data_IF_949921613514
#
_entry.id   IF_949921613514
#
_cell.length_a   1.000
_cell.length_b   1.000
_cell.length_c   1.000
_cell.angle_alpha   90.00
_cell.angle_beta   90.00
_cell.angle_gamma   90.00
#
_symmetry.space_group_name_H-M   'P 1'
#
loop_
_entity.id
_entity.type
_entity.pdbx_description
1 polymer ?
#
# COMPACT_ATOMS: atom_id res chain seq x y z
N UNK A 1 -48.40 23.93 -3.72
CA UNK A 1 -47.33 23.60 -2.75
C UNK A 1 -45.90 23.76 -3.64
N UNK A 2 -45.73 24.01 -4.42
CA UNK A 2 -44.72 24.79 -4.94
C UNK A 2 -44.18 25.87 -4.54
N UNK A 3 -45.24 27.05 -4.46
CA UNK A 3 -44.49 28.06 -4.02
C UNK A 3 -44.27 28.24 -2.96
N UNK A 4 -44.90 27.16 -1.81
CA UNK A 4 -44.46 27.68 -0.13
C UNK A 4 -42.87 27.19 -0.08
N UNK A 5 -42.65 25.80 -0.80
CA UNK A 5 -41.43 25.19 -0.78
C UNK A 5 -40.13 26.20 -1.00
N UNK A 6 -40.27 26.77 -2.25
CA UNK A 6 -39.34 27.89 -3.08
C UNK A 6 -39.19 28.92 -1.69
N UNK A 7 -39.94 29.07 -1.12
CA UNK A 7 -40.34 30.36 -0.33
C UNK A 7 -39.79 30.44 0.84
N UNK A 8 -39.58 28.96 1.57
CA UNK A 8 -38.74 28.38 2.87
C UNK A 8 -37.19 28.56 1.84
N UNK A 9 -37.53 27.82 1.28
CA UNK A 9 -36.18 27.56 0.28
C UNK A 9 -34.91 28.83 0.12
N UNK A 10 -35.93 29.87 -0.20
CA UNK A 10 -35.25 31.48 -0.26
C UNK A 10 -35.08 32.33 1.00
N UNK A 11 -35.58 31.79 2.06
CA UNK A 11 -35.70 32.73 3.44
C UNK A 11 -34.46 31.92 4.38
N UNK A 12 -34.16 30.78 4.35
CA UNK A 12 -32.63 30.53 5.21
C UNK A 12 -31.70 29.53 4.59
N UNK A 13 -31.39 30.50 3.98
CA UNK A 13 -29.92 29.78 2.82
C UNK A 13 -28.43 29.03 3.51
N UNK A 14 -28.86 29.78 4.76
CA UNK A 14 -27.87 29.33 5.74
C UNK A 14 -28.14 27.30 6.47
N UNK A 15 -29.59 27.63 6.83
CA UNK A 15 -30.47 26.06 7.21
C UNK A 15 -30.55 25.22 5.95
N UNK A 16 -30.54 25.62 4.54
CA UNK A 16 -29.88 24.61 3.59
C UNK A 16 -28.90 23.72 3.98
N UNK A 17 -27.74 25.12 4.12
CA UNK A 17 -26.11 24.73 4.17
C UNK A 17 -25.95 23.83 4.68
N UNK A 18 -26.83 23.99 5.96
CA UNK A 18 -26.53 22.83 6.99
C UNK A 18 -27.10 21.02 6.95
N UNK A 19 -27.92 21.38 5.45
CA UNK A 19 -28.67 20.08 5.14
C UNK A 19 -27.59 19.21 4.63
N UNK A 20 -26.25 19.55 4.11
CA UNK A 20 -25.04 18.75 3.57
C UNK A 20 -24.68 18.24 4.99
N UNK A 21 -24.63 16.95 4.48
CA UNK A 21 -23.83 16.20 5.40
C UNK A 21 -22.84 15.17 5.17
N UNK A 22 -21.94 14.57 5.77
CA UNK A 22 -20.94 13.94 5.63
C UNK A 22 -21.41 12.73 5.39
N UNK A 23 -20.35 11.33 5.20
CA UNK A 23 -21.13 9.99 5.03
C UNK A 23 -20.92 9.57 6.58
N UNK A 24 -20.40 10.49 7.25
CA UNK A 24 -20.07 9.45 8.89
C UNK A 24 -21.43 10.28 9.57
N UNK A 25 -21.95 11.80 9.27
CA UNK A 25 -23.23 12.22 9.59
C UNK A 25 -24.52 11.50 9.34
N UNK A 26 -24.80 10.93 8.10
CA UNK A 26 -25.36 10.33 7.39
C UNK A 26 -25.74 9.10 8.30
N UNK A 27 -24.72 8.09 8.43
CA UNK A 27 -24.49 7.01 8.90
C UNK A 27 -25.46 7.18 10.52
N UNK A 28 -24.40 8.28 11.19
CA UNK A 28 -24.60 8.40 12.90
C UNK A 28 -26.65 9.18 12.90
N UNK A 29 -26.86 10.17 11.66
CA UNK A 29 -28.42 10.36 11.59
C UNK A 29 -29.16 9.12 11.69
N UNK A 30 -29.14 8.07 10.32
CA UNK A 30 -29.94 7.26 10.17
C UNK A 30 -29.42 5.91 11.85
N UNK A 31 -28.57 6.03 12.17
CA UNK A 31 -28.50 5.34 13.51
C UNK A 31 -29.62 5.55 14.94
N UNK A 32 -29.80 7.20 14.72
CA UNK A 32 -30.79 8.09 15.41
C UNK A 32 -32.33 7.13 15.72
N UNK A 33 -32.45 6.74 17.02
CA UNK A 33 -33.50 5.81 17.40
C UNK A 33 -34.96 7.17 17.31
N UNK A 34 -34.91 8.30 17.67
CA UNK A 34 -35.60 9.54 17.63
C UNK A 34 -35.42 10.56 16.49
N UNK A 35 -36.02 10.66 14.92
CA UNK A 35 -35.50 11.33 13.92
C UNK A 35 -36.24 12.75 14.08
N UNK A 36 -35.44 14.05 13.87
CA UNK A 36 -36.23 15.14 13.54
C UNK A 36 -36.60 15.34 12.31
N UNK A 37 -36.92 16.19 11.84
CA UNK A 37 -37.37 16.42 10.67
C UNK A 37 -36.30 16.96 10.00
N UNK A 38 -35.51 17.61 10.58
CA UNK A 38 -34.44 18.07 9.96
C UNK A 38 -33.15 16.67 9.33
N UNK A 39 -33.04 15.48 10.45
CA UNK A 39 -32.45 14.16 10.01
C UNK A 39 -33.45 13.50 8.95
N UNK A 40 -34.46 13.40 9.03
CA UNK A 40 -35.25 13.02 7.73
C UNK A 40 -34.87 13.51 6.11
N UNK A 41 -34.49 15.14 6.10
CA UNK A 41 -34.31 15.90 5.33
C UNK A 41 -33.01 15.34 4.82
N UNK A 42 -31.92 15.84 5.76
CA UNK A 42 -30.62 15.09 5.83
C UNK A 42 -30.58 14.06 4.94
N UNK A 43 -30.80 12.96 5.85
CA UNK A 43 -30.97 11.88 5.39
C UNK A 43 -31.98 11.71 3.52
N UNK A 44 -32.63 12.63 3.53
CA UNK A 44 -33.25 12.54 1.91
C UNK A 44 -32.36 12.89 1.09
N UNK A 45 -31.86 13.91 0.82
CA UNK A 45 -31.06 15.00 0.48
C UNK A 45 -29.38 14.35 0.07
N UNK A 46 -29.08 13.51 0.57
CA UNK A 46 -27.71 13.35 0.87
C UNK A 46 -27.84 11.38 0.74
N UNK A 47 -28.96 11.31 0.24
CA UNK A 47 -29.12 9.60 0.02
C UNK A 47 -28.98 9.46 -1.64
N UNK A 48 -28.66 8.33 -2.57
CA UNK A 48 -28.75 7.76 -3.63
C UNK A 48 -30.00 7.79 -3.85
N UNK A 49 -30.71 8.04 -5.08
CA UNK A 49 -32.50 8.52 -5.12
C UNK A 49 -32.73 9.05 -4.90
N UNK A 50 -32.29 9.50 -3.46
CA UNK A 50 -33.68 10.21 -2.31
C UNK A 50 -34.34 9.04 -1.86
N UNK A 51 -33.75 7.79 -1.24
CA UNK A 51 -34.11 6.59 -1.08
C UNK A 51 -34.25 6.56 0.37
N UNK A 52 -33.40 7.47 1.05
CA UNK A 52 -32.66 7.13 2.77
C UNK A 52 -32.40 6.30 3.41
N UNK A 53 -31.44 5.62 2.08
CA UNK A 53 -31.15 4.05 2.74
C UNK A 53 -29.66 4.08 3.12
N UNK A 54 -29.05 4.51 1.65
CA UNK A 54 -27.35 4.71 1.27
C UNK A 54 -27.03 6.00 0.99
N UNK A 55 -25.48 6.14 1.65
CA UNK A 55 -25.30 7.79 1.01
C UNK A 55 -24.92 8.37 -0.43
N UNK A 56 -25.03 8.92 -0.83
CA UNK A 56 -25.05 9.76 -2.19
C UNK A 56 -23.64 9.13 -2.95
N UNK A 57 -22.68 8.44 -2.49
CA UNK A 57 -21.51 8.00 -2.35
C UNK A 57 -20.63 7.34 -2.58
N UNK A 58 -20.24 6.46 -2.49
CA UNK A 58 -19.22 5.32 -1.93
C UNK A 58 -18.20 5.75 -1.11
N UNK A 59 -17.73 4.86 -0.10
CA UNK A 59 -17.11 5.63 0.59
C UNK A 59 -15.65 6.15 0.32
N UNK A 60 -15.23 5.53 -0.40
CA UNK A 60 -13.59 5.92 -0.94
C UNK A 60 -13.89 7.37 -1.81
N UNK A 61 -14.53 7.89 -2.26
CA UNK A 61 -15.12 9.27 -2.90
C UNK A 61 -15.94 10.03 -1.95
N UNK A 62 -16.38 9.55 -0.66
CA UNK A 62 -17.63 10.15 -0.27
C UNK A 62 -17.20 11.28 0.56
N UNK A 63 -15.69 11.85 1.04
CA UNK A 63 -15.35 13.14 1.89
C UNK A 63 -14.42 14.06 0.63
N UNK A 64 -14.13 13.60 -0.41
CA UNK A 64 -13.80 14.33 -1.79
C UNK A 64 -14.67 14.92 -2.00
N UNK A 65 -16.14 14.38 -2.10
CA UNK A 65 -16.99 14.74 -2.86
C UNK A 65 -17.91 15.87 -1.44
N UNK A 66 -17.77 15.49 -0.34
CA UNK A 66 -18.37 16.57 0.67
C UNK A 66 -17.26 18.03 0.81
N UNK A 67 -16.42 17.47 1.30
CA UNK A 67 -15.73 18.79 1.19
C UNK A 67 -15.74 19.71 -0.08
N UNK A 68 -15.61 19.04 -1.62
CA UNK A 68 -15.63 20.10 -2.56
C UNK A 68 -17.17 20.52 -3.04
N UNK A 69 -18.31 19.96 -2.25
CA UNK A 69 -19.50 20.47 -2.15
C UNK A 69 -19.19 21.66 -1.30
N UNK A 70 -19.02 21.17 0.37
CA UNK A 70 -18.67 22.81 1.18
C UNK A 70 -17.80 24.20 0.48
N UNK A 71 -16.94 23.92 0.00
CA UNK A 71 -16.11 24.58 -0.52
C UNK A 71 -17.02 25.50 -1.44
N UNK A 72 -17.63 25.00 -2.58
CA UNK A 72 -17.96 25.18 -3.79
C UNK A 72 -19.39 26.33 -3.02
N UNK A 73 -20.28 25.61 -1.89
CA UNK A 73 -21.50 26.33 -1.23
C UNK A 73 -20.47 27.60 -0.98
N UNK A 74 -19.40 27.49 0.22
CA UNK A 74 -18.99 28.56 0.85
C UNK A 74 -18.10 29.42 -0.05
N UNK A 75 -17.62 29.40 -1.58
CA UNK A 75 -17.05 30.32 -2.18
C UNK A 75 -18.09 31.08 -3.24
N UNK A 76 -18.81 30.60 -3.43
CA UNK A 76 -19.78 30.95 -4.81
C UNK A 76 -21.27 30.85 -4.47
N UNK A 77 -21.70 30.18 -3.04
CA UNK A 77 -22.71 30.12 -2.67
C UNK A 77 -23.95 29.66 -3.73
N UNK A 78 -23.88 28.43 -4.28
CA UNK A 78 -24.35 28.20 -4.88
C UNK A 78 -24.78 26.55 -5.16
N UNK A 79 -25.84 26.06 -5.04
CA UNK A 79 -26.57 24.73 -4.91
C UNK A 79 -26.52 24.10 -6.82
N UNK A 80 -27.28 25.27 -7.86
CA UNK A 80 -27.65 24.94 -8.71
C UNK A 80 -26.03 25.52 -9.72
N UNK A 81 -25.94 24.86 -11.01
CA UNK A 81 -25.34 26.01 -11.90
C UNK A 81 -23.58 25.25 -11.30
N UNK A 82 -23.03 24.69 -9.71
CA UNK A 82 -22.21 24.73 -9.16
C UNK A 82 -20.84 24.13 -10.13
N UNK A 83 -21.35 23.45 -11.67
CA UNK A 83 -20.57 22.72 -12.42
C UNK A 83 -20.16 23.91 -13.09
N UNK A 84 -20.17 25.20 -13.16
CA UNK A 84 -19.74 26.45 -14.07
C UNK A 84 -18.51 27.49 -12.64
N UNK A 85 -18.84 26.99 -11.58
CA UNK A 85 -17.78 27.08 -11.06
C UNK A 85 -16.46 27.22 -11.07
N UNK A 86 -15.18 27.87 -10.76
CA UNK A 86 -13.62 27.89 -10.56
C UNK A 86 -13.77 27.05 -10.17
N UNK A 87 -14.12 26.49 -8.45
CA UNK A 87 -13.42 25.60 -7.76
C UNK A 87 -13.78 24.28 -8.46
N UNK A 88 -15.17 23.81 -8.94
CA UNK A 88 -15.65 22.80 -9.52
C UNK A 88 -14.75 22.28 -10.75
N UNK A 89 -14.22 23.27 -11.76
CA UNK A 89 -13.42 23.44 -12.97
C UNK A 89 -11.82 22.71 -12.34
N UNK A 90 -12.22 23.30 -11.49
CA UNK A 90 -10.40 23.13 -10.99
C UNK A 90 -9.96 21.68 -10.28
N UNK A 91 -10.93 21.43 -9.61
CA UNK A 91 -10.89 20.74 -8.97
C UNK A 91 -11.58 18.71 -10.39
N UNK A 92 -11.90 18.60 -11.41
CA UNK A 92 -12.05 17.81 -12.85
C UNK A 92 -10.49 18.09 -13.01
N UNK A 93 -9.85 18.86 -13.28
CA UNK A 93 -8.60 19.12 -14.06
C UNK A 93 -7.42 18.54 -12.83
N UNK A 94 -7.29 18.91 -11.44
CA UNK A 94 -6.66 17.94 -10.50
C UNK A 94 -7.05 16.45 -10.78
N UNK A 95 -8.39 16.39 -10.84
CA UNK A 95 -8.39 14.89 -10.84
C UNK A 95 -8.30 13.73 -12.08
N UNK A 96 -8.03 15.09 -13.50
CA UNK A 96 -7.65 14.38 -14.90
C UNK A 96 -5.96 14.16 -14.39
N UNK A 97 -5.31 15.33 -13.91
CA UNK A 97 -3.35 14.90 -13.79
C UNK A 97 -3.50 13.67 -12.89
N UNK A 98 -4.22 13.45 -11.75
CA UNK A 98 -4.03 12.28 -11.24
C UNK A 98 -4.40 11.08 -11.39
N UNK A 99 -5.62 10.72 -12.51
CA UNK A 99 -5.48 10.04 -13.32
C UNK A 99 -4.49 9.50 -14.44
N UNK A 100 -3.59 11.15 -14.91
CA UNK A 100 -2.80 10.46 -15.98
C UNK A 100 -0.90 10.39 -15.38
N UNK A 101 -1.27 10.86 -13.55
CA UNK A 101 0.11 10.07 -13.02
C UNK A 101 -0.05 8.84 -12.71
N UNK A 102 -1.33 8.30 -12.33
CA UNK A 102 -1.44 7.16 -11.97
C UNK A 102 -1.28 6.26 -13.50
N UNK A 103 -1.70 6.18 -14.58
CA UNK A 103 -1.30 5.61 -15.62
C UNK A 103 0.33 5.95 -16.11
N UNK A 104 1.27 6.93 -15.63
CA UNK A 104 2.64 6.71 -15.77
C UNK A 104 3.27 5.62 -15.32
N UNK A 105 2.76 5.92 -13.82
CA UNK A 105 3.57 4.58 -13.11
C UNK A 105 2.68 3.18 -13.45
N UNK A 106 1.87 3.17 -13.65
CA UNK A 106 1.67 1.80 -14.41
C UNK A 106 2.60 1.58 -15.69
N UNK A 107 2.78 2.39 -16.73
CA UNK A 107 4.15 2.45 -17.82
C UNK A 107 5.00 2.52 -16.98
N UNK A 108 5.63 2.99 -16.02
CA UNK A 108 6.85 2.41 -15.43
C UNK A 108 6.64 1.36 -15.27
N UNK A 109 5.81 0.90 -14.40
CA UNK A 109 6.31 -0.43 -13.97
C UNK A 109 6.13 -1.44 -15.24
N UNK A 110 5.59 -1.78 -16.65
CA UNK A 110 5.73 -2.14 -17.50
C UNK A 110 7.21 -1.96 -18.27
N UNK A 111 7.65 -0.89 -18.09
CA UNK A 111 9.05 -0.96 -18.47
C UNK A 111 9.75 -1.33 -17.48
N UNK A 112 10.14 -1.57 -16.34
CA UNK A 112 10.73 -2.53 -15.34
C UNK A 112 10.21 -3.62 -15.80
N UNK A 113 9.57 -4.66 -15.90
CA UNK A 113 8.70 -6.09 -16.35
C UNK A 113 9.78 -6.17 -17.84
N UNK A 114 9.32 -5.34 -18.25
CA UNK A 114 10.16 -5.29 -20.15
C UNK A 114 12.07 -5.52 -19.97
N UNK A 115 12.08 -4.56 -19.07
CA UNK A 115 14.18 -4.66 -18.98
C UNK A 115 14.66 -5.93 -18.41
N UNK A 116 13.64 -6.28 -17.11
CA UNK A 116 13.53 -7.84 -16.65
C UNK A 116 13.86 -9.04 -17.73
N UNK A 117 12.40 -8.82 -18.72
CA UNK A 117 12.43 -9.35 -19.89
C UNK A 117 13.09 -9.66 -21.22
N UNK A 118 14.06 -8.44 -20.93
CA UNK A 118 15.07 -8.66 -21.95
C UNK A 118 16.40 -8.87 -20.89
N UNK A 119 16.86 -8.32 -19.74
CA UNK A 119 18.02 -9.20 -19.03
C UNK A 119 17.63 -10.88 -19.30
N UNK A 120 16.44 -11.55 -19.22
CA UNK A 120 16.37 -12.67 -19.37
C UNK A 120 16.80 -13.57 -21.01
N UNK A 121 16.54 -12.83 -21.87
CA UNK A 121 16.74 -12.93 -22.76
C UNK A 121 18.66 -12.61 -23.49
N UNK A 122 18.99 -11.80 -22.91
CA UNK A 122 20.22 -11.86 -22.51
C UNK A 122 21.22 -12.95 -22.48
N UNK A 123 20.86 -14.43 -21.71
CA UNK A 123 21.18 -14.88 -21.76
C UNK A 123 22.36 -15.41 -20.90
N UNK A 124 22.19 -14.23 -19.72
CA UNK A 124 22.72 -13.49 -18.36
C UNK A 124 22.28 -14.39 -16.89
N UNK A 125 21.26 -14.69 -17.30
CA UNK A 125 20.67 -14.83 -16.07
C UNK A 125 20.08 -16.70 -16.38
N UNK A 126 20.23 -17.96 -15.41
CA UNK A 126 19.27 -19.16 -15.60
C UNK A 126 19.25 -19.19 -14.41
N UNK A 127 17.70 -19.74 -14.55
CA UNK A 127 16.78 -19.83 -13.40
C UNK A 127 16.44 -21.45 -13.09
N UNK A 128 16.72 -21.90 -11.98
CA UNK A 128 16.88 -23.78 -12.30
C UNK A 128 16.43 -23.61 -10.45
N UNK A 129 16.02 -25.05 -10.18
CA UNK A 129 14.80 -25.75 -9.32
C UNK A 129 15.60 -26.85 -8.34
N UNK A 130 17.16 -26.68 -8.97
CA UNK A 130 18.12 -27.73 -8.14
C UNK A 130 18.19 -27.50 -7.01
N UNK A 131 18.84 -28.04 -5.95
CA UNK A 131 19.42 -27.98 -4.91
C UNK A 131 21.13 -27.25 -4.86
N UNK A 132 21.43 -26.97 -3.48
CA UNK A 132 22.46 -26.26 -3.62
C UNK A 132 23.89 -26.94 -3.61
N UNK A 133 23.44 -28.53 -3.93
CA UNK A 133 24.50 -29.88 -3.64
C UNK A 133 24.82 -29.75 -5.65
N UNK A 134 23.74 -29.37 -6.32
CA UNK A 134 24.44 -29.16 -7.41
C UNK A 134 25.25 -28.52 -7.86
N UNK A 135 25.61 -27.20 -7.15
CA UNK A 135 26.52 -26.61 -7.95
C UNK A 135 27.92 -26.51 -6.89
N UNK A 136 28.18 -27.84 -6.13
CA UNK A 136 29.37 -28.17 -5.34
C UNK A 136 31.12 -28.04 -6.17
N UNK A 137 30.43 -28.01 -7.41
CA UNK A 137 32.06 -28.47 -8.35
C UNK A 137 31.77 -26.98 -8.87
N UNK A 138 31.11 -25.41 -8.74
CA UNK A 138 31.51 -24.39 -9.24
C UNK A 138 32.76 -23.71 -8.26
N UNK A 139 33.66 -22.99 -9.43
CA UNK A 139 35.11 -22.09 -8.99
C UNK A 139 35.43 -21.13 -9.08
N UNK A 140 35.99 -20.24 -8.05
CA UNK A 140 36.13 -18.99 -8.85
C UNK A 140 35.03 -18.09 -9.58
N UNK A 141 33.88 -18.21 -8.36
CA UNK A 141 32.75 -17.23 -8.19
C UNK A 141 32.11 -16.57 -7.21
N UNK A 142 31.66 -15.73 -7.06
CA UNK A 142 30.72 -15.12 -6.00
C UNK A 142 29.47 -15.44 -6.11
N UNK A 143 29.21 -16.46 -4.51
CA UNK A 143 28.32 -17.06 -4.26
C UNK A 143 27.53 -16.44 -3.35
N UNK A 144 26.15 -15.82 -3.50
CA UNK A 144 25.13 -14.85 -2.78
C UNK A 144 24.11 -16.01 -2.01
N UNK A 145 24.17 -16.53 -0.70
CA UNK A 145 23.22 -17.30 -0.38
C UNK A 145 22.33 -16.97 0.91
N UNK A 146 20.85 -17.08 0.46
CA UNK A 146 19.61 -16.87 1.33
C UNK A 146 18.79 -18.24 1.79
N UNK A 147 19.42 -19.13 2.92
CA UNK A 147 19.11 -20.08 3.44
C UNK A 147 17.61 -19.60 4.05
N UNK A 148 17.29 -20.57 4.23
CA UNK A 148 16.05 -20.58 5.48
C UNK A 148 16.54 -20.31 6.64
N UNK A 149 16.36 -19.35 7.44
CA UNK A 149 17.30 -18.93 8.67
C UNK A 149 16.67 -20.01 10.01
N UNK A 150 18.50 -20.39 10.50
CA UNK A 150 17.78 -21.27 12.21
C UNK A 150 16.81 -20.91 12.74
N UNK A 151 16.36 -21.85 13.48
CA UNK A 151 15.08 -21.55 14.18
C UNK A 151 13.98 -20.13 13.89
N UNK A 152 14.34 -20.42 12.46
CA UNK A 152 12.96 -19.41 11.96
C UNK A 152 11.55 -20.80 12.13
N UNK A 153 10.52 -20.02 12.31
CA UNK A 153 9.50 -21.03 12.13
C UNK A 153 9.27 -21.95 10.72
N UNK A 154 9.45 -22.70 10.46
CA UNK A 154 9.32 -23.39 8.90
C UNK A 154 8.05 -23.55 8.38
N UNK A 155 6.95 -22.78 9.16
CA UNK A 155 5.50 -23.52 8.48
C UNK A 155 5.10 -23.36 7.11
N UNK A 156 5.80 -23.44 6.23
CA UNK A 156 5.74 -23.13 4.39
C UNK A 156 6.70 -23.66 3.67
N UNK A 157 7.92 -24.79 4.47
CA UNK A 157 8.56 -25.68 3.74
C UNK A 157 8.29 -26.81 3.96
N UNK A 158 7.74 -27.42 2.99
CA UNK A 158 7.83 -28.95 2.50
C UNK A 158 8.62 -29.95 3.81
N UNK A 159 9.70 -29.67 3.78
CA UNK A 159 10.59 -30.56 4.16
C UNK A 159 11.64 -29.55 5.67
N UNK A 160 12.64 -30.07 6.37
CA UNK A 160 13.13 -29.70 7.44
C UNK A 160 14.37 -29.44 6.84
N UNK A 161 14.75 -28.00 7.00
CA UNK A 161 16.55 -27.54 6.24
C UNK A 161 17.41 -28.35 7.20
N UNK A 162 18.35 -29.07 7.07
CA UNK A 162 19.58 -28.37 7.99
C UNK A 162 20.62 -27.64 7.51
N UNK A 163 20.62 -26.68 8.52
CA UNK A 163 21.28 -25.59 8.81
C UNK A 163 22.95 -26.22 8.67
N UNK A 164 23.12 -27.01 9.48
CA UNK A 164 24.56 -27.34 9.71
C UNK A 164 25.46 -28.27 8.23
N UNK A 165 24.26 -29.26 8.17
CA UNK A 165 24.89 -29.46 6.33
C UNK A 165 25.13 -28.26 5.18
N UNK A 166 24.37 -27.56 5.43
CA UNK A 166 24.70 -26.16 4.42
C UNK A 166 25.65 -25.42 4.92
N UNK A 167 26.21 -25.47 6.35
CA UNK A 167 27.16 -24.50 6.60
C UNK A 167 28.74 -25.06 6.02
N UNK A 168 28.65 -27.00 6.14
CA UNK A 168 29.58 -27.39 6.04
C UNK A 168 29.67 -27.95 4.47
N UNK A 169 29.07 -27.58 3.63
CA UNK A 169 28.73 -27.29 2.21
C UNK A 169 29.64 -25.96 1.80
N UNK A 170 28.73 -24.78 2.29
CA UNK A 170 29.28 -23.52 2.22
C UNK A 170 30.99 -23.00 2.63
N UNK A 171 31.07 -23.55 3.83
CA UNK A 171 32.54 -23.49 4.12
C UNK A 171 33.44 -24.35 2.99
N UNK A 172 33.19 -25.39 3.06
CA UNK A 172 33.69 -25.75 1.29
C UNK A 172 33.68 -25.09 -0.02
N UNK A 173 32.66 -24.65 0.05
CA UNK A 173 32.73 -23.52 -1.36
C UNK A 173 33.65 -22.31 -0.96
N UNK A 174 33.51 -21.93 0.30
CA UNK A 174 34.39 -20.59 0.16
C UNK A 174 35.74 -20.78 0.20
N UNK A 175 36.31 -22.03 -0.24
CA UNK A 175 37.88 -21.89 -0.43
C UNK A 175 38.42 -21.69 -1.89
N UNK A 176 37.25 -22.14 -2.50
CA UNK A 176 37.45 -21.77 -3.96
C UNK A 176 36.25 -20.86 -4.64
N UNK A 177 35.88 -19.89 -3.58
CA UNK A 177 34.34 -18.60 -3.94
C UNK A 177 34.95 -17.59 -3.29
N UNK A 178 34.19 -16.68 -3.49
CA UNK A 178 33.94 -16.00 -2.28
C UNK A 178 32.10 -16.30 -2.24
N UNK A 179 31.96 -16.75 -0.66
CA UNK A 179 30.96 -17.06 -0.37
C UNK A 179 30.48 -16.04 0.57
N UNK A 180 28.99 -15.14 0.80
CA UNK A 180 28.09 -14.72 1.11
C UNK A 180 27.30 -15.23 1.48
N UNK A 181 26.78 -14.95 3.06
CA UNK A 181 25.49 -16.15 3.44
C UNK A 181 24.32 -14.39 4.03
N UNK A 182 23.52 -14.63 3.79
CA UNK A 182 22.12 -13.85 4.87
C UNK A 182 21.70 -14.53 5.27
N UNK A 183 22.02 -13.96 7.25
CA UNK A 183 20.97 -14.16 7.94
C UNK A 183 20.85 -13.41 9.39
N UNK A 184 19.79 -13.51 9.82
CA UNK A 184 19.94 -12.79 11.18
C UNK A 184 20.97 -13.00 11.99
N UNK A 185 21.38 -14.46 12.30
CA UNK A 185 22.28 -15.55 12.95
C UNK A 185 22.80 -16.39 12.49
N UNK A 186 24.23 -16.61 12.79
CA UNK A 186 25.11 -18.03 12.41
C UNK A 186 25.17 -18.96 13.45
N UNK A 187 24.81 -20.02 14.26
CA UNK A 187 25.72 -20.55 15.07
C UNK A 187 27.36 -20.91 14.79
N UNK A 188 27.47 -21.38 13.80
CA UNK A 188 28.76 -22.11 13.32
C UNK A 188 29.77 -21.13 13.01
N UNK A 189 30.76 -21.23 14.02
CA UNK A 189 32.16 -20.51 14.72
C UNK A 189 32.42 -20.18 13.39
N UNK A 190 32.65 -20.81 12.04
CA UNK A 190 33.51 -20.66 11.49
C UNK A 190 33.25 -19.33 10.23
N UNK A 191 32.28 -19.17 10.68
CA UNK A 191 31.36 -18.07 9.71
C UNK A 191 31.59 -16.50 10.95
N UNK A 192 31.97 -15.35 10.33
CA UNK A 192 31.60 -14.17 11.02
C UNK A 192 30.67 -13.18 10.61
N UNK A 193 30.15 -12.35 11.05
CA UNK A 193 29.14 -11.39 10.36
C UNK A 193 29.93 -10.37 10.43
N UNK A 194 30.35 -9.88 8.80
CA UNK A 194 31.25 -8.92 8.21
C UNK A 194 30.24 -7.54 7.34
N UNK A 195 29.06 -7.29 7.98
CA UNK A 195 28.23 -6.43 7.74
C UNK A 195 26.62 -6.76 8.54
N UNK A 196 26.19 -5.36 9.08
CA UNK A 196 24.91 -5.52 9.65
C UNK A 196 23.99 -4.45 8.89
N UNK A 197 22.28 -4.77 8.19
CA UNK A 197 21.55 -3.95 8.23
C UNK A 197 21.03 -2.63 8.84
N UNK A 198 21.24 -2.27 9.94
CA UNK A 198 21.55 -1.12 10.57
C UNK A 198 20.42 0.16 10.34
N UNK A 199 20.04 -0.01 9.28
CA UNK A 199 19.30 1.76 8.65
C UNK A 199 18.55 1.23 7.54
N UNK A 200 18.14 -0.31 7.55
CA UNK A 200 17.13 -1.04 6.81
C UNK A 200 15.73 -0.67 7.76
N UNK A 201 14.57 0.25 7.71
CA UNK A 201 13.95 0.43 8.35
C UNK A 201 12.54 0.17 7.81
N UNK A 202 11.48 -0.62 8.39
CA UNK A 202 10.60 -0.92 7.20
C UNK A 202 9.66 0.63 7.80
N UNK A 203 9.51 1.33 6.59
CA UNK A 203 8.41 2.49 7.34
C UNK A 203 6.87 1.82 7.73
N UNK A 204 6.55 0.41 7.95
CA UNK A 204 5.09 -0.01 8.04
C UNK A 204 4.92 -0.66 8.76
N UNK A 205 5.54 -0.49 9.52
CA UNK A 205 4.91 -1.26 11.24
C UNK A 205 5.35 -0.25 12.65
N UNK A 206 4.97 0.96 12.90
CA UNK A 206 5.13 1.00 14.53
C UNK A 206 5.11 0.40 15.58
N UNK A 207 6.54 -0.35 16.25
CA UNK A 207 6.22 -1.16 16.92
C UNK A 207 7.65 -1.62 17.54
N UNK A 208 8.34 -1.63 18.94
CA UNK A 208 9.64 -1.19 19.17
C UNK A 208 9.44 -2.65 19.20
N UNK A 209 9.87 -4.21 18.03
CA UNK A 209 10.02 -5.14 18.03
C UNK A 209 11.97 -4.93 18.29
N UNK A 210 12.13 -6.10 19.34
CA UNK A 210 13.94 -6.69 18.81
C UNK A 210 13.81 -7.56 18.25
N UNK A 211 13.72 -7.34 17.02
CA UNK A 211 13.82 -8.04 15.59
C UNK A 211 15.12 -7.74 15.51
N UNK A 212 16.03 -8.91 15.62
CA UNK A 212 17.93 -8.59 15.11
C UNK A 212 17.50 -7.89 13.98
N UNK A 213 18.99 -7.32 13.51
CA UNK A 213 19.02 -6.97 11.48
C UNK A 213 19.27 -8.29 11.47
N UNK A 214 18.84 -8.33 10.24
CA UNK A 214 19.81 -9.08 9.20
C UNK A 214 20.95 -8.60 9.02
N UNK A 215 21.70 -9.50 8.31
CA UNK A 215 23.65 -9.65 8.53
C UNK A 215 24.02 -10.18 7.45
N UNK A 216 25.10 -9.64 6.85
CA UNK A 216 25.74 -11.14 5.78
C UNK A 216 26.97 -11.33 6.51
N UNK A 217 27.50 -12.82 6.94
CA UNK A 217 28.19 -13.52 7.22
C UNK A 217 29.50 -14.47 6.28
N UNK A 218 30.56 -14.08 5.84
CA UNK A 218 31.72 -14.81 5.59
C UNK A 218 32.38 -16.26 6.62
N UNK A 219 33.08 -17.20 5.90
CA UNK A 219 34.13 -17.47 6.66
C UNK A 219 35.22 -16.24 6.83
N UNK A 220 35.78 -17.08 8.17
CA UNK A 220 36.53 -15.93 8.96
C UNK A 220 38.22 -16.53 8.32
N UNK A 221 38.67 -15.24 7.99
CA UNK A 221 40.15 -15.29 7.68
C UNK A 221 40.98 -16.06 8.35
N UNK A 222 41.35 -17.33 8.50
CA UNK A 222 42.38 -18.04 9.59
C UNK A 222 43.65 -16.75 9.38
#
# INVERSE_FOLDING_TARGET
MTNAFERVISQDREWIKSLIVSRTEFTEIKEKENKTTDDFLKLLINSFGNKKRDYLYSKEISDLKYNLAKEIIEKHDVFSGYKQTKTYKRSIEKYKQFQQIQRLQQLERLEQLQRIQQLQKLNKIKATSKSYHAFSDVSGAILYLDPPYEESHQKGYINQFDSQEFYDWAFVMAKNNIVIISSYSISDERFEAVYSFDKARSTLQSGRSKKENEKLFMVKNS
#
